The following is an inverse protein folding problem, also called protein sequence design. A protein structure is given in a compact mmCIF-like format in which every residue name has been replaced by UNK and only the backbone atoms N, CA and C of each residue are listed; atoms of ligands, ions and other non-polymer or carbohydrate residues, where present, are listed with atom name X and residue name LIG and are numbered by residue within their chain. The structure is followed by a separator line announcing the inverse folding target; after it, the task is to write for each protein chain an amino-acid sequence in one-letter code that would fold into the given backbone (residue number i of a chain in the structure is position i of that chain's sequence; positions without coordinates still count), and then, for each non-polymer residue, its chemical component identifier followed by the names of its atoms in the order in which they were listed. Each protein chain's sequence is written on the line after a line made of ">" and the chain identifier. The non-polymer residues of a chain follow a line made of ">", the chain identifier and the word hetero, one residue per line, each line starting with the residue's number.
data_IF_485850956860
#
_entry.id   IF_485850956860
#
_cell.length_a   1.000
_cell.length_b   1.000
_cell.length_c   1.000
_cell.angle_alpha   90.00
_cell.angle_beta   90.00
_cell.angle_gamma   90.00
#
_symmetry.space_group_name_H-M   'P 1'
#
loop_
_entity.id
_entity.type
_entity.pdbx_description
1 polymer ?
#
# COMPACT_ATOMS: atom_id res chain seq x y z
N UNK A 1 -8.62 17.98 -28.47
CA UNK A 1 -7.86 18.45 -27.55
C UNK A 1 -8.82 18.39 -25.74
N UNK A 2 -10.14 18.57 -26.23
CA UNK A 2 -10.76 18.49 -24.65
C UNK A 2 -10.99 17.39 -24.12
N UNK A 3 -10.46 16.13 -24.17
CA UNK A 3 -10.93 15.06 -23.43
C UNK A 3 -10.23 14.01 -22.83
N UNK A 4 -8.20 14.75 -23.28
CA UNK A 4 -7.68 14.33 -22.34
C UNK A 4 -6.97 15.48 -21.18
N UNK A 5 -7.40 16.32 -21.44
CA UNK A 5 -7.47 17.70 -20.39
C UNK A 5 -8.56 17.04 -18.75
N UNK A 6 -9.96 16.53 -19.72
CA UNK A 6 -11.25 16.67 -18.54
C UNK A 6 -10.44 15.07 -17.78
N UNK A 7 -10.50 14.40 -18.59
CA UNK A 7 -9.66 12.99 -17.79
C UNK A 7 -8.61 12.94 -17.04
N UNK A 8 -7.57 14.35 -16.94
CA UNK A 8 -6.42 14.68 -16.26
C UNK A 8 -6.76 15.59 -15.06
N UNK A 9 -8.05 16.35 -15.20
CA UNK A 9 -8.94 17.24 -14.24
C UNK A 9 -9.60 15.80 -13.35
N UNK A 10 -10.28 15.13 -13.85
CA UNK A 10 -11.09 13.94 -12.64
C UNK A 10 -10.28 13.25 -12.36
N UNK A 11 -8.69 12.85 -12.43
CA UNK A 11 -8.10 11.90 -11.97
C UNK A 11 -7.44 13.01 -10.94
N UNK A 12 -7.16 14.20 -11.14
CA UNK A 12 -6.50 15.04 -10.06
C UNK A 12 -7.63 15.23 -8.62
N UNK A 13 -9.09 15.79 -9.13
CA UNK A 13 -10.27 15.23 -8.17
C UNK A 13 -10.05 14.31 -7.49
N UNK A 14 -10.07 13.03 -7.94
CA UNK A 14 -10.18 11.42 -7.42
C UNK A 14 -9.24 11.32 -6.61
N UNK A 15 -8.24 11.73 -6.89
CA UNK A 15 -7.37 12.29 -5.61
C UNK A 15 -6.97 12.63 -4.71
N UNK A 16 -7.48 14.28 -4.63
CA UNK A 16 -7.98 14.76 -3.70
C UNK A 16 -8.92 14.76 -2.85
N UNK A 17 -9.89 13.82 -3.23
CA UNK A 17 -11.24 13.10 -2.32
C UNK A 17 -10.23 12.10 -1.81
N UNK A 18 -9.25 11.52 -2.37
CA UNK A 18 -8.77 9.88 -1.49
C UNK A 18 -7.52 11.04 -0.38
N UNK A 19 -7.39 11.93 -0.70
CA UNK A 19 -6.73 12.48 0.36
C UNK A 19 -7.24 13.22 1.45
N UNK A 20 -8.31 14.05 0.81
CA UNK A 20 -9.32 13.93 2.30
C UNK A 20 -9.93 13.03 2.94
N UNK A 21 -9.86 12.10 2.12
CA UNK A 21 -10.65 10.63 2.81
C UNK A 21 -9.11 9.74 4.31
N UNK A 22 -8.07 10.44 4.07
CA UNK A 22 -6.95 9.98 4.63
C UNK A 22 -6.64 8.59 4.23
N UNK A 23 -7.20 8.11 2.73
CA UNK A 23 -6.70 6.96 1.75
C UNK A 23 -5.63 7.11 1.24
N UNK A 24 -4.66 8.44 1.05
CA UNK A 24 -3.40 8.25 0.72
C UNK A 24 -3.35 10.11 1.17
N UNK A 25 -1.98 10.04 1.16
CA UNK A 25 -1.28 11.12 2.14
C UNK A 25 -0.60 11.83 1.04
N UNK A 26 -0.10 13.00 1.61
CA UNK A 26 0.79 13.93 0.23
C UNK A 26 1.84 13.34 -0.30
N UNK A 27 2.54 11.90 -0.03
CA UNK A 27 3.57 11.63 -0.29
C UNK A 27 2.78 10.84 -2.05
N UNK A 28 1.70 10.89 -2.17
CA UNK A 28 1.04 10.79 -3.61
C UNK A 28 0.97 11.63 -4.02
N UNK A 29 0.79 12.90 -4.12
CA UNK A 29 1.10 13.97 -4.58
C UNK A 29 2.55 14.07 -5.42
N UNK A 30 3.19 13.70 -5.16
CA UNK A 30 4.47 13.17 -5.18
C UNK A 30 4.91 12.39 -6.58
N UNK A 31 4.18 11.32 -6.26
CA UNK A 31 3.52 10.15 -7.52
C UNK A 31 2.73 10.98 -8.49
N UNK A 32 2.23 11.93 -8.29
CA UNK A 32 1.41 11.99 -8.86
C UNK A 32 2.13 13.67 -9.89
N UNK A 33 2.87 14.13 -9.34
CA UNK A 33 3.97 14.87 -9.75
C UNK A 33 5.10 14.69 -10.77
N UNK A 34 5.44 13.86 -10.78
CA UNK A 34 6.29 12.73 -11.40
C UNK A 34 5.38 12.43 -12.78
N UNK A 35 4.16 11.66 -12.58
CA UNK A 35 3.13 11.96 -13.84
C UNK A 35 3.01 13.11 -14.35
N UNK A 36 2.67 14.41 -13.98
CA UNK A 36 2.58 15.60 -15.28
C UNK A 36 3.73 16.00 -15.54
N UNK A 37 4.84 15.95 -15.34
CA UNK A 37 6.30 16.45 -15.44
C UNK A 37 7.04 15.73 -15.96
N UNK A 38 7.39 14.24 -16.24
CA UNK A 38 8.05 13.23 -16.10
C UNK A 38 7.65 12.49 -17.23
N UNK A 39 6.91 11.16 -16.84
CA UNK A 39 6.37 10.65 -17.58
C UNK A 39 4.85 10.01 -17.03
N UNK A 40 3.76 10.33 -18.19
CA UNK A 40 2.44 9.90 -18.14
C UNK A 40 2.30 9.09 -17.30
N UNK A 41 3.05 7.63 -18.02
CA UNK A 41 2.98 6.41 -17.58
C UNK A 41 3.24 5.92 -16.28
N UNK A 42 3.92 6.75 -15.66
CA UNK A 42 4.41 6.34 -14.01
C UNK A 42 3.61 5.77 -13.37
N UNK A 43 2.22 6.17 -12.76
CA UNK A 43 1.65 5.40 -11.97
C UNK A 43 0.47 4.19 -12.44
N UNK A 44 0.74 4.31 -13.85
CA UNK A 44 0.05 3.00 -14.78
C UNK A 44 1.28 1.44 -14.44
N UNK A 45 2.50 1.78 -14.11
CA UNK A 45 3.11 1.29 -14.09
C UNK A 45 3.78 0.78 -12.38
N UNK A 46 3.61 1.84 -11.80
CA UNK A 46 3.92 1.90 -9.99
C UNK A 46 2.52 1.25 -9.35
N UNK A 47 1.42 1.36 -10.29
CA UNK A 47 0.20 0.80 -8.90
C UNK A 47 0.31 -0.50 -9.54
N UNK A 48 0.13 -1.58 -10.50
CA UNK A 48 0.63 -2.93 -10.53
C UNK A 48 1.43 -3.21 -9.61
N UNK A 49 2.81 -2.74 -10.26
CA UNK A 49 3.93 -3.54 -9.56
C UNK A 49 3.68 -3.41 -8.01
N UNK A 50 2.89 -1.96 -7.25
CA UNK A 50 2.77 -1.89 -5.73
C UNK A 50 2.07 -2.89 -5.53
N UNK A 51 1.03 -3.24 -6.21
CA UNK A 51 -0.10 -4.45 -6.13
C UNK A 51 0.35 -5.90 -5.63
N UNK A 52 1.39 -5.98 -6.64
CA UNK A 52 2.21 -7.41 -7.19
C UNK A 52 2.66 -7.66 -5.73
N UNK A 53 3.81 -6.93 -5.53
CA UNK A 53 4.82 -6.82 -4.66
C UNK A 53 3.80 -6.75 -3.16
N UNK A 54 2.79 -6.51 -2.79
CA UNK A 54 2.32 -6.25 -1.78
C UNK A 54 1.46 -7.45 -1.45
N UNK A 55 0.87 -7.80 -2.60
CA UNK A 55 -0.05 -9.37 -2.77
C UNK A 55 0.71 -10.50 -2.35
N UNK A 56 2.11 -10.52 -3.00
CA UNK A 56 3.70 -11.69 -2.60
C UNK A 56 3.46 -11.77 -1.04
N UNK A 57 3.97 -10.54 -0.76
CA UNK A 57 4.31 -9.90 0.27
C UNK A 57 3.22 -10.42 2.01
N UNK A 58 1.93 -10.12 1.56
CA UNK A 58 1.27 -10.36 2.70
C UNK A 58 0.49 -12.02 2.78
N UNK A 59 0.87 -12.85 1.42
CA UNK A 59 1.00 -13.99 1.00
C UNK A 59 2.13 -15.29 2.07
N UNK A 60 3.17 -14.35 1.68
CA UNK A 60 4.55 -15.15 2.49
C UNK A 60 4.45 -14.91 4.30
N UNK A 61 3.88 -13.86 4.93
CA UNK A 61 3.63 -13.28 6.03
C UNK A 61 2.56 -14.46 6.58
N UNK A 62 1.48 -14.50 5.58
CA UNK A 62 0.68 -15.41 6.20
C UNK A 62 1.14 -16.79 6.23
N UNK A 63 1.76 -17.42 5.13
CA UNK A 63 2.56 -18.53 5.28
C UNK A 63 3.14 -19.13 6.36
N UNK A 64 4.01 -17.67 6.83
CA UNK A 64 4.91 -18.10 7.75
C UNK A 64 4.26 -18.29 9.14
N UNK A 65 3.32 -17.47 9.54
CA UNK A 65 2.40 -17.51 10.63
C UNK A 65 1.49 -19.22 11.04
N UNK A 66 1.20 -18.94 9.70
CA UNK A 66 0.87 -20.41 10.09
C UNK A 66 1.50 -21.40 10.40
N UNK A 67 2.64 -21.67 10.46
CA UNK A 67 3.62 -22.58 10.87
C UNK A 67 3.29 -22.48 12.15
N UNK A 68 3.88 -23.80 13.14
CA UNK A 68 3.66 -24.05 14.52
C UNK A 68 4.71 -23.41 15.30
N UNK A 69 5.90 -23.31 14.50
CA UNK A 69 7.04 -22.49 14.88
C UNK A 69 7.14 -21.09 13.91
N UNK A 70 6.98 -20.21 14.56
CA UNK A 70 6.85 -18.72 13.49
C UNK A 70 8.49 -18.38 13.38
N UNK A 71 8.90 -18.54 12.06
CA UNK A 71 10.47 -17.27 11.50
C UNK A 71 10.21 -16.22 11.77
N UNK A 72 10.41 -15.71 12.57
CA UNK A 72 10.16 -13.53 13.03
C UNK A 72 11.18 -12.47 12.67
N UNK A 73 12.15 -13.28 11.68
CA UNK A 73 12.93 -12.68 11.30
C UNK A 73 12.73 -12.69 9.79
N UNK A 74 12.44 -13.97 8.85
CA UNK A 74 11.48 -13.19 7.50
C UNK A 74 10.39 -12.13 7.79
N UNK A 75 9.79 -12.91 8.98
CA UNK A 75 8.27 -12.05 8.83
C UNK A 75 8.49 -11.04 8.92
N UNK A 76 9.79 -10.35 9.99
CA UNK A 76 10.16 -8.96 10.09
C UNK A 76 10.78 -8.00 8.59
N UNK A 77 11.30 -9.14 7.79
CA UNK A 77 11.64 -8.86 6.33
C UNK A 77 10.60 -8.18 5.38
N UNK A 78 9.36 -9.08 5.54
CA UNK A 78 8.61 -8.91 4.41
C UNK A 78 7.38 -7.87 5.15
N UNK A 79 7.48 -7.57 6.35
CA UNK A 79 6.57 -6.12 6.96
C UNK A 79 7.57 -5.37 6.80
N UNK A 80 9.04 -4.92 6.84
CA UNK A 80 9.89 -3.80 6.51
C UNK A 80 9.61 -3.42 4.92
N UNK A 81 9.74 -4.35 4.07
CA UNK A 81 9.42 -4.69 2.84
C UNK A 81 8.44 -3.74 2.50
N UNK A 82 6.93 -4.03 2.74
CA UNK A 82 5.43 -4.16 2.47
C UNK A 82 5.59 -2.59 3.27
N UNK A 83 5.56 -2.29 4.62
CA UNK A 83 5.88 -0.72 5.37
C UNK A 83 6.55 0.23 3.87
N UNK A 84 7.75 0.13 3.84
CA UNK A 84 8.33 1.09 3.01
C UNK A 84 7.72 1.35 1.87
N UNK A 85 7.17 0.09 0.78
CA UNK A 85 6.49 0.40 -0.44
C UNK A 85 5.04 1.22 -0.20
N UNK A 86 4.43 0.68 1.11
CA UNK A 86 3.34 1.51 1.57
C UNK A 86 3.56 3.14 1.88
N UNK A 87 3.99 3.67 2.77
CA UNK A 87 4.92 4.66 2.70
C UNK A 87 5.47 5.18 0.76
N UNK A 88 5.96 5.05 0.48
CA UNK A 88 6.75 5.72 -0.45
C UNK A 88 5.14 5.84 -1.98
N UNK A 89 4.42 5.16 -1.78
CA UNK A 89 3.04 5.32 -2.28
C UNK A 89 1.90 6.50 -1.76
N UNK A 90 2.31 6.84 -0.36
CA UNK A 90 1.41 7.55 0.73
C UNK A 90 0.65 6.67 1.14
N UNK A 91 0.18 5.64 1.34
CA UNK A 91 -0.75 4.81 1.38
C UNK A 91 -0.77 4.80 3.06
N UNK A 92 -1.14 5.96 4.04
CA UNK A 92 -0.72 6.02 5.47
C UNK A 92 -1.80 4.66 6.26
N UNK A 93 -2.64 4.24 6.14
CA UNK A 93 -3.37 2.71 7.01
C UNK A 93 -3.17 2.11 6.78
N UNK A 94 -2.40 1.59 5.44
CA UNK A 94 -1.18 0.28 5.27
C UNK A 94 -0.44 0.29 5.77
N UNK A 95 0.71 1.48 5.95
CA UNK A 95 1.72 2.18 6.70
C UNK A 95 1.88 1.92 7.91
N UNK A 96 1.05 1.95 8.44
CA UNK A 96 0.64 2.09 9.97
C UNK A 96 -0.06 0.69 10.66
N UNK A 97 -0.51 -0.30 9.70
CA UNK A 97 -0.66 -1.85 9.92
C UNK A 97 0.38 -2.43 10.21
N UNK A 98 1.25 -2.46 9.19
CA UNK A 98 2.44 -2.69 8.72
C UNK A 98 3.60 -2.35 10.06
N UNK A 99 3.31 -0.87 10.69
CA UNK A 99 4.13 -0.89 12.20
C UNK A 99 3.62 -1.30 13.07
N UNK A 100 2.40 -1.66 13.80
CA UNK A 100 2.03 -2.23 14.41
C UNK A 100 2.34 -3.94 14.41
N UNK A 101 2.42 -4.58 13.12
CA UNK A 101 2.91 -5.67 13.13
C UNK A 101 4.25 -5.59 13.35
N UNK A 102 5.55 -4.86 13.00
CA UNK A 102 6.72 -4.45 13.26
C UNK A 102 6.88 -4.58 14.90
N UNK A 103 5.76 -3.97 15.55
CA UNK A 103 5.71 -3.95 17.04
C UNK A 103 5.15 -5.27 17.38
N UNK A 104 4.28 -5.92 17.00
CA UNK A 104 4.23 -7.59 17.39
C UNK A 104 5.36 -8.33 17.37
N UNK A 105 6.19 -8.06 15.81
CA UNK A 105 7.14 -9.13 16.04
C UNK A 105 8.20 -9.09 16.65
N UNK A 106 8.89 -7.36 17.24
CA UNK A 106 9.93 -6.96 18.03
C UNK A 106 9.15 -7.92 19.66
N UNK A 107 8.06 -7.94 19.64
CA UNK A 107 7.58 -9.04 21.18
C UNK A 107 7.46 -10.29 20.98
N UNK A 108 7.66 -11.09 19.36
CA UNK A 108 7.42 -12.61 19.02
C UNK A 108 6.31 -12.79 19.56
N UNK A 109 5.22 -12.25 19.14
CA UNK A 109 3.54 -12.29 19.71
C UNK A 109 3.14 -12.90 18.11
N UNK A 110 2.68 -14.53 18.39
CA UNK A 110 2.19 -15.10 17.05
C UNK A 110 0.76 -14.35 17.03
N UNK A 111 -0.17 -14.11 18.11
CA UNK A 111 -1.47 -14.04 18.24
C UNK A 111 -1.50 -12.05 17.69
N UNK A 112 -0.90 -11.67 18.56
CA UNK A 112 -0.97 -9.89 17.98
C UNK A 112 -0.17 -10.12 16.14
N UNK A 113 0.63 -11.18 16.17
CA UNK A 113 0.92 -10.70 14.10
C UNK A 113 -0.17 -11.41 13.22
N UNK A 114 -0.84 -12.18 13.72
CA UNK A 114 -1.88 -12.92 13.31
C UNK A 114 -3.01 -11.55 13.04
N UNK A 115 -3.35 -10.96 14.37
CA UNK A 115 -4.25 -9.54 14.40
C UNK A 115 -4.21 -8.45 13.74
N UNK A 116 -3.08 -8.56 13.82
CA UNK A 116 -2.40 -7.16 13.12
C UNK A 116 -2.43 -7.51 10.58
N UNK A 117 -1.97 -8.60 10.88
CA UNK A 117 -2.11 -9.26 9.43
C UNK A 117 -2.92 -9.06 8.69
N UNK A 118 -4.21 -9.42 10.08
CA UNK A 118 -5.71 -9.14 9.15
C UNK A 118 -5.93 -7.80 8.84
N UNK A 119 -5.05 -6.72 9.96
CA UNK A 119 -5.72 -5.96 9.45
C UNK A 119 -5.24 -5.30 8.14
N UNK A 120 -3.68 -5.22 8.14
CA UNK A 120 -2.89 -5.40 6.70
C UNK A 120 -3.70 -5.86 5.58
N UNK A 121 -4.47 -7.00 5.76
CA UNK A 121 -5.36 -7.39 4.26
C UNK A 121 -6.20 -6.70 4.36
N UNK A 122 -6.86 -6.42 5.24
CA UNK A 122 -8.01 -5.04 5.59
C UNK A 122 -7.82 -3.79 4.29
N UNK A 123 -6.34 -3.34 5.36
CA UNK A 123 -6.44 -1.75 4.55
C UNK A 123 -5.73 -1.81 2.98
N UNK A 124 -5.07 -2.75 3.06
CA UNK A 124 -4.35 -3.42 1.27
C UNK A 124 -5.54 -3.52 0.88
N UNK A 125 -6.52 -4.32 0.58
CA UNK A 125 -7.40 -4.59 0.04
C UNK A 125 -8.49 -3.14 -0.11
N UNK A 126 -8.87 -2.37 0.64
CA UNK A 126 -9.15 -0.99 0.96
C UNK A 126 -8.96 0.00 -0.33
N UNK A 127 -7.36 -0.18 0.10
CA UNK A 127 -6.12 0.82 -0.81
C UNK A 127 -6.57 0.50 -2.05
N UNK A 128 -6.49 -1.13 -2.41
CA UNK A 128 -6.16 -1.47 -3.99
C UNK A 128 -7.60 -1.27 -4.47
N UNK A 129 -8.84 -1.16 -4.11
CA UNK A 129 -9.96 -0.78 -4.57
C UNK A 129 -10.29 0.78 -4.60
N UNK A 130 -9.57 1.66 -4.21
CA UNK A 130 -9.23 3.10 -4.38
C UNK A 130 -8.56 3.21 -5.54
N UNK A 131 -7.08 2.77 -5.53
CA UNK A 131 -6.14 2.69 -6.98
C UNK A 131 -6.59 2.11 -8.16
N UNK A 132 -7.76 1.51 -7.99
CA UNK A 132 -8.10 0.63 -9.64
C UNK A 132 -8.73 2.07 -9.93
N UNK A 133 -9.66 3.03 -9.12
CA UNK A 133 -10.10 4.42 -9.84
C UNK A 133 -9.28 5.24 -10.39
N UNK A 134 -8.04 5.26 -9.80
CA UNK A 134 -6.60 5.66 -10.93
C UNK A 134 -6.03 5.01 -12.05
N UNK A 135 -6.34 4.30 -11.90
CA UNK A 135 -5.76 3.15 -13.31
C UNK A 135 -7.03 3.02 -14.35
N UNK A 136 -8.41 3.83 -14.07
CA UNK A 136 -9.45 3.62 -15.34
C UNK A 136 -9.33 4.76 -17.01
#
# INVERSE_FOLDING_TARGET
>A
MGSYEELDRELRLLVKVMQEQGVLDEQFGIVQAIREINDPLFVVDLIPMFCKDAEAGILDMTKLLNQSVVNYHDLKEFCIKLKGSASMIGAPLLMNACTDLCGAIDHMSKERCMTTLTRIKHEYNFLKGNLKGILR
#
